data_IF_995816476022
#
_entry.id   IF_995816476022
#
_cell.length_a   1.000
_cell.length_b   1.000
_cell.length_c   1.000
_cell.angle_alpha   90.00
_cell.angle_beta   90.00
_cell.angle_gamma   90.00
#
_symmetry.space_group_name_H-M   'P 1'
#
loop_
_entity.id
_entity.type
_entity.pdbx_description
1 polymer ?
#
# COMPACT_ATOMS: atom_id res chain seq x y z
N UNK A 1 32.35 3.54 -16.56
CA UNK A 1 31.97 4.21 -17.38
C UNK A 1 30.33 4.00 -17.13
N UNK A 2 29.85 4.57 -15.71
CA UNK A 2 28.14 4.60 -15.49
C UNK A 2 27.21 5.82 -16.57
N UNK A 3 26.53 5.49 -17.75
CA UNK A 3 26.15 5.80 -18.51
C UNK A 3 24.76 6.31 -17.71
N UNK A 4 24.58 7.38 -17.13
CA UNK A 4 23.24 8.22 -16.70
C UNK A 4 22.32 8.10 -17.82
N UNK A 5 21.38 7.35 -17.63
CA UNK A 5 20.42 7.28 -18.34
C UNK A 5 19.24 8.69 -18.25
N UNK A 6 19.76 9.74 -18.64
CA UNK A 6 19.21 11.00 -18.45
C UNK A 6 17.45 10.60 -18.23
N UNK A 7 16.73 11.24 -17.22
CA UNK A 7 15.48 11.00 -16.74
C UNK A 7 14.79 12.21 -18.18
N UNK A 8 13.75 11.42 -18.50
CA UNK A 8 12.98 12.57 -19.65
C UNK A 8 12.24 13.11 -18.56
N UNK A 9 12.18 14.81 -19.10
CA UNK A 9 11.02 15.65 -18.27
C UNK A 9 9.73 14.81 -18.48
N UNK A 10 9.46 14.66 -16.85
CA UNK A 10 7.96 13.96 -16.94
C UNK A 10 7.33 14.93 -16.94
N UNK A 11 6.34 14.55 -18.06
CA UNK A 11 5.11 15.50 -17.99
C UNK A 11 4.28 15.82 -17.15
N UNK A 12 3.91 17.15 -16.45
CA UNK A 12 3.34 17.33 -15.30
C UNK A 12 2.38 17.04 -15.46
N UNK A 13 1.29 17.43 -16.55
CA UNK A 13 -0.23 16.56 -16.79
C UNK A 13 -0.47 15.24 -16.69
N UNK A 14 0.64 14.34 -17.43
CA UNK A 14 0.24 13.24 -16.97
C UNK A 14 0.96 12.63 -15.56
N UNK A 15 1.50 13.03 -15.06
CA UNK A 15 1.46 12.93 -13.09
C UNK A 15 0.81 13.21 -12.59
N UNK A 16 0.20 14.24 -12.94
CA UNK A 16 -1.09 14.93 -12.21
C UNK A 16 -2.26 13.84 -12.20
N UNK A 17 -2.27 13.18 -13.37
CA UNK A 17 -3.80 12.47 -13.83
C UNK A 17 -3.29 11.06 -13.07
N UNK A 18 -1.92 10.76 -13.26
CA UNK A 18 -1.76 9.36 -12.96
C UNK A 18 -1.52 9.35 -11.46
N UNK A 19 -1.15 10.62 -10.45
CA UNK A 19 -1.21 10.70 -9.20
C UNK A 19 -2.84 10.55 -8.65
N UNK A 20 -3.68 11.19 -9.42
CA UNK A 20 -4.64 11.44 -8.92
C UNK A 20 -5.64 10.22 -8.95
N UNK A 21 -5.42 9.57 -10.29
CA UNK A 21 -5.83 7.81 -10.43
C UNK A 21 -5.94 6.81 -9.19
N UNK A 22 -4.26 6.75 -8.72
CA UNK A 22 -3.52 6.00 -7.92
C UNK A 22 -4.27 6.48 -6.14
N UNK A 23 -4.83 7.89 -6.02
CA UNK A 23 -5.23 8.21 -4.35
C UNK A 23 -6.75 7.73 -4.71
N UNK A 24 -7.49 8.14 -6.34
CA UNK A 24 -8.90 7.54 -6.14
C UNK A 24 -8.90 6.03 -6.18
N UNK A 25 -7.93 5.62 -6.59
CA UNK A 25 -8.22 4.04 -6.16
C UNK A 25 -8.23 3.53 -4.47
N UNK A 26 -7.22 4.30 -3.61
CA UNK A 26 -7.07 4.03 -2.16
C UNK A 26 -8.60 4.71 -1.73
N UNK A 27 -9.50 5.62 -2.18
CA UNK A 27 -10.61 6.02 -1.64
C UNK A 27 -11.38 5.29 -1.76
N UNK A 28 -11.83 4.58 -2.99
CA UNK A 28 -12.64 3.70 -3.71
C UNK A 28 -12.24 2.64 -2.67
N UNK A 29 -11.58 1.96 -2.49
CA UNK A 29 -11.16 0.79 -1.70
C UNK A 29 -11.35 1.05 -0.27
N UNK A 30 -11.19 2.45 -0.13
CA UNK A 30 -11.65 3.08 1.80
C UNK A 30 -13.21 3.04 1.42
N UNK A 31 -13.71 3.53 0.63
CA UNK A 31 -15.23 3.60 0.36
C UNK A 31 -15.65 1.81 0.48
N UNK A 32 -15.19 1.06 0.09
CA UNK A 32 -15.76 -0.25 0.19
C UNK A 32 -15.82 -0.58 1.18
N UNK A 33 -14.28 -0.74 2.05
CA UNK A 33 -14.15 -1.22 3.46
C UNK A 33 -15.48 -0.66 4.25
N UNK A 34 -15.57 0.81 4.18
CA UNK A 34 -16.96 1.22 5.64
C UNK A 34 -17.71 0.93 5.14
N UNK A 35 -18.35 0.66 3.68
CA UNK A 35 -19.32 0.14 3.24
C UNK A 35 -19.84 -1.66 3.79
N UNK A 36 -18.78 -2.78 4.18
CA UNK A 36 -18.87 -4.02 4.22
C UNK A 36 -18.54 -4.07 5.56
N UNK A 37 -18.05 -3.34 5.99
CA UNK A 37 -17.31 -3.35 7.53
C UNK A 37 -18.86 -3.10 8.71
N UNK A 38 -18.55 -4.10 9.62
CA UNK A 38 -20.12 -4.89 10.42
C UNK A 38 -19.30 -3.52 11.93
N UNK A 39 -18.05 -3.33 12.02
CA UNK A 39 -17.33 -2.18 13.08
C UNK A 39 -17.59 -1.16 12.95
N UNK A 40 -18.27 -0.31 13.88
CA UNK A 40 -18.14 1.22 13.83
C UNK A 40 -17.22 1.78 13.74
N UNK A 41 -16.09 1.18 14.30
CA UNK A 41 -14.55 1.30 14.44
C UNK A 41 -14.21 1.78 12.77
N UNK A 42 -14.68 0.84 11.87
CA UNK A 42 -14.37 0.83 10.84
C UNK A 42 -15.27 2.10 9.55
N UNK A 43 -16.51 1.85 10.23
CA UNK A 43 -17.65 2.38 8.81
C UNK A 43 -17.87 3.54 9.65
N UNK A 44 -17.67 4.21 10.90
CA UNK A 44 -18.13 5.53 11.12
C UNK A 44 -16.77 6.09 11.61
N UNK A 45 -15.42 5.43 12.54
CA UNK A 45 -14.72 6.10 12.79
C UNK A 45 -13.28 5.72 12.02
N UNK A 46 -13.42 5.75 10.60
CA UNK A 46 -12.70 5.14 10.07
C UNK A 46 -11.29 5.20 10.16
N UNK A 47 -10.82 3.97 11.86
CA UNK A 47 -10.05 3.62 11.99
C UNK A 47 -9.22 3.12 10.99
N UNK A 48 -9.06 2.90 9.98
CA UNK A 48 -8.28 2.11 8.97
C UNK A 48 -7.06 2.69 7.90
N UNK A 49 -6.22 2.26 7.05
CA UNK A 49 -6.06 3.09 5.87
C UNK A 49 -5.70 2.03 5.04
N UNK A 50 -5.97 2.50 3.66
CA UNK A 50 -5.68 2.08 2.48
C UNK A 50 -4.70 2.33 1.54
N UNK A 51 -3.42 1.31 1.09
CA UNK A 51 -2.36 2.16 0.67
C UNK A 51 -2.04 1.55 -0.39
N UNK A 52 -1.07 2.36 -1.65
CA UNK A 52 -0.73 1.24 -2.47
C UNK A 52 0.80 1.96 -2.85
N UNK A 53 1.66 0.79 -2.85
CA UNK A 53 3.26 0.97 -2.66
C UNK A 53 3.65 0.35 -4.07
N UNK A 54 5.00 1.25 -4.54
CA UNK A 54 5.53 0.30 -5.53
C UNK A 54 6.31 -1.36 -5.40
N UNK A 55 6.86 -1.88 -6.04
CA UNK A 55 8.12 -3.00 -5.50
C UNK A 55 8.69 -2.91 -4.91
N UNK A 56 9.32 -1.72 -4.89
CA UNK A 56 10.48 -1.51 -3.49
C UNK A 56 9.90 -1.12 -2.52
N UNK A 57 8.40 -1.38 -2.17
CA UNK A 57 7.85 -0.97 -0.92
C UNK A 57 7.82 0.78 -0.95
N UNK A 58 7.58 1.49 -1.88
CA UNK A 58 7.49 3.10 -1.34
C UNK A 58 6.49 3.27 -1.83
N UNK A 59 5.23 3.67 -0.53
CA UNK A 59 4.31 4.68 -0.71
C UNK A 59 4.25 5.62 -1.96
N UNK A 60 3.09 5.41 -3.00
CA UNK A 60 2.51 5.85 -4.06
C UNK A 60 1.60 6.52 -3.53
N UNK A 61 0.48 6.12 -2.97
CA UNK A 61 -0.93 6.75 -2.53
C UNK A 61 -1.30 5.94 -1.95
N UNK A 62 -2.45 6.39 -0.41
CA UNK A 62 -2.87 6.45 0.07
C UNK A 62 -4.33 6.94 0.91
N UNK A 63 -5.15 7.20 1.59
CA UNK A 63 -6.09 7.12 2.26
C UNK A 63 -6.26 8.14 3.33
N UNK A 64 -6.56 9.22 3.46
CA UNK A 64 -5.98 10.26 4.60
C UNK A 64 -7.08 10.59 5.85
N UNK A 65 -6.58 8.81 6.28
CA UNK A 65 -7.85 8.56 7.80
C UNK A 65 -7.08 8.46 8.57
N UNK A 66 -5.94 8.01 9.02
CA UNK A 66 -5.40 7.63 10.50
C UNK A 66 -3.50 7.78 10.28
N UNK A 67 -3.23 8.81 10.38
CA UNK A 67 -2.06 9.43 10.18
C UNK A 67 -0.56 8.41 10.79
N UNK A 68 -1.31 7.96 11.92
CA UNK A 68 -0.33 6.75 12.49
C UNK A 68 -0.27 5.99 12.51
N UNK A 69 -1.38 5.02 11.51
CA UNK A 69 -1.07 3.72 10.85
C UNK A 69 -0.26 4.39 9.84
N UNK A 70 -0.32 5.10 8.64
CA UNK A 70 -0.03 5.60 7.29
C UNK A 70 1.88 5.36 7.94
N UNK A 71 2.11 6.51 8.59
CA UNK A 71 3.42 6.56 9.26
C UNK A 71 3.77 5.13 9.49
N UNK A 72 3.17 4.14 9.89
CA UNK A 72 4.02 2.57 10.60
C UNK A 72 3.90 1.86 9.35
N UNK A 73 2.55 1.53 8.60
CA UNK A 73 2.17 0.81 7.35
C UNK A 73 3.50 0.43 6.20
N UNK A 74 4.25 1.55 5.53
CA UNK A 74 5.62 1.58 5.12
C UNK A 74 6.35 0.61 5.87
N UNK A 75 7.02 0.48 7.19
CA UNK A 75 7.74 -0.12 7.66
C UNK A 75 7.37 -1.79 7.75
N UNK A 76 5.83 -1.99 7.75
CA UNK A 76 5.05 -3.03 7.53
C UNK A 76 5.58 -3.70 6.42
N UNK A 77 5.35 -3.41 4.80
CA UNK A 77 5.63 -3.78 3.60
C UNK A 77 7.03 -4.06 3.53
N UNK A 78 8.30 -2.87 3.84
CA UNK A 78 9.47 -3.30 3.49
C UNK A 78 9.70 -4.84 5.00
N UNK A 79 9.09 -4.90 5.88
CA UNK A 79 9.60 -5.90 6.63
C UNK A 79 9.33 -7.37 5.52
N UNK A 80 7.96 -7.10 5.07
CA UNK A 80 7.54 -8.20 3.97
C UNK A 80 8.62 -9.04 3.31
N UNK A 81 8.92 -7.57 2.02
CA UNK A 81 10.12 -7.76 1.56
C UNK A 81 11.10 -8.11 1.60
N UNK A 82 11.35 -7.79 3.16
CA UNK A 82 12.95 -8.40 3.30
C UNK A 82 13.16 -9.71 3.75
N UNK A 83 12.00 -10.15 5.42
CA UNK A 83 11.57 -11.46 5.62
C UNK A 83 11.04 -12.48 4.47
N UNK A 84 9.93 -12.19 4.32
CA UNK A 84 9.15 -13.02 3.23
C UNK A 84 10.15 -13.31 1.72
N UNK A 85 10.39 -12.18 1.33
CA UNK A 85 11.05 -11.89 -0.13
C UNK A 85 10.15 -11.75 -0.97
N UNK A 86 10.61 -11.39 -2.23
CA UNK A 86 9.51 -11.22 -3.16
C UNK A 86 8.98 -12.08 -4.27
N UNK A 87 10.53 -13.53 -3.67
CA UNK A 87 10.25 -14.59 -4.62
C UNK A 87 9.14 -15.60 -4.39
N UNK A 88 8.62 -15.23 -3.27
CA UNK A 88 8.09 -16.03 -2.16
C UNK A 88 6.87 -15.75 -2.21
N UNK A 89 6.16 -14.04 -2.95
CA UNK A 89 4.59 -13.77 -3.20
C UNK A 89 4.44 -14.38 -4.27
N UNK A 90 2.98 -14.87 -4.65
CA UNK A 90 2.34 -15.01 -6.01
C UNK A 90 1.31 -14.14 -6.14
N UNK A 91 1.14 -14.27 -7.75
CA UNK A 91 0.09 -13.84 -7.51
C UNK A 91 -1.41 -14.94 -7.29
N UNK A 92 -2.47 -14.11 -6.25
CA UNK A 92 -3.65 -14.60 -5.81
C UNK A 92 -3.18 -14.22 -4.58
N UNK A 93 -1.94 -14.03 -3.78
CA UNK A 93 -1.45 -14.55 -2.35
C UNK A 93 -2.29 -13.10 -1.84
N UNK A 94 -2.29 -13.27 0.21
CA UNK A 94 -2.87 -12.70 0.85
C UNK A 94 -2.40 -12.42 1.94
N UNK A 95 -1.61 -11.81 2.67
CA UNK A 95 -0.57 -11.86 3.74
C UNK A 95 -1.16 -10.42 4.82
N UNK A 96 -1.26 -11.25 6.01
CA UNK A 96 -1.68 -11.02 6.93
C UNK A 96 -0.49 -10.80 8.14
N UNK A 97 -0.44 -9.37 8.88
CA UNK A 97 0.06 -9.21 9.50
C UNK A 97 -0.13 -8.35 10.83
N UNK A 98 0.13 -8.43 12.34
CA UNK A 98 -0.28 -7.82 13.01
C UNK A 98 0.94 -7.87 14.02
N UNK A 99 1.84 -7.76 13.61
CA UNK A 99 3.44 -7.50 14.88
C UNK A 99 3.76 -6.29 14.52
N UNK A 100 3.37 -5.77 15.96
CA UNK A 100 3.57 -4.33 16.58
C UNK A 100 5.26 -3.69 16.19
N UNK A 101 5.99 -5.13 16.89
CA UNK A 101 7.80 -4.87 16.23
C UNK A 101 8.23 -4.59 14.44
N UNK A 102 7.07 -4.96 14.10
CA UNK A 102 7.90 -5.04 12.94
C UNK A 102 7.07 -3.54 11.76
N UNK A 103 6.18 -2.72 12.58
CA UNK A 103 5.84 -1.45 12.30
C UNK A 103 3.87 -1.41 12.87
N UNK A 104 3.38 -2.36 13.06
CA UNK A 104 2.02 -2.02 13.54
C UNK A 104 2.36 -1.01 14.81
N UNK A 105 0.96 -0.19 15.01
CA UNK A 105 1.20 1.01 15.62
C UNK A 105 0.78 0.36 17.28
N UNK A 106 -0.15 -1.07 17.09
CA UNK A 106 -0.24 -1.29 18.56
C UNK A 106 -1.23 -2.80 17.76
N UNK A 107 -0.90 -3.75 19.16
CA UNK A 107 -0.91 -5.05 18.96
C UNK A 107 -3.13 -5.57 17.87
N UNK A 108 -3.98 -4.31 18.17
CA UNK A 108 -5.14 -4.99 18.05
C UNK A 108 -4.95 -4.46 16.10
N UNK A 109 -4.02 -4.31 15.45
CA UNK A 109 -4.06 -3.62 14.10
C UNK A 109 -4.36 -4.81 13.38
N UNK A 110 -4.37 -4.70 12.11
CA UNK A 110 -3.96 -5.86 11.61
C UNK A 110 -4.13 -5.44 9.72
N UNK A 111 -3.08 -5.41 9.24
CA UNK A 111 -2.47 -5.31 7.89
C UNK A 111 -3.06 -6.24 7.27
N UNK A 112 -3.50 -6.19 6.00
CA UNK A 112 -3.71 -7.32 4.76
C UNK A 112 -2.72 -6.50 3.42
N UNK A 113 -2.11 -7.27 3.39
CA UNK A 113 -1.51 -6.91 2.17
C UNK A 113 -1.41 -8.16 0.97
N UNK A 114 -1.63 -7.50 -0.37
CA UNK A 114 -1.35 -7.76 -1.72
C UNK A 114 -0.83 -7.89 -2.46
N UNK A 115 -0.35 -8.77 -3.02
CA UNK A 115 0.90 -8.34 -4.73
C UNK A 115 -0.12 -8.31 -5.36
N UNK A 116 0.83 -7.12 -6.37
CA UNK A 116 0.05 -6.78 -7.50
C UNK A 116 0.79 -6.89 -8.60
N UNK A 117 0.37 -8.19 -9.65
CA UNK A 117 1.16 -8.36 -10.36
C UNK A 117 0.31 -7.87 -12.02
N UNK A 118 1.36 -7.68 -13.34
CA UNK A 118 1.16 -7.03 -14.06
C UNK A 118 2.31 -7.69 -15.17
N UNK A 119 1.49 -8.07 -15.80
CA UNK A 119 2.29 -9.06 -17.13
C UNK A 119 3.26 -10.20 -17.05
N UNK A 120 2.90 -10.89 -16.07
CA UNK A 120 3.46 -12.08 -14.73
C UNK A 120 4.63 -11.84 -13.83
N UNK A 121 4.98 -10.35 -13.95
CA UNK A 121 5.59 -9.53 -13.01
C UNK A 121 5.37 -8.79 -11.92
N UNK A 122 5.77 -8.57 -10.81
CA UNK A 122 5.35 -8.06 -9.84
C UNK A 122 5.67 -6.66 -9.66
N UNK A 123 4.37 -6.16 -9.87
CA UNK A 123 4.53 -4.20 -10.20
C UNK A 123 4.34 -3.61 -8.48
N UNK A 124 3.82 -3.83 -7.52
CA UNK A 124 3.67 -3.41 -6.68
C UNK A 124 2.59 -3.97 -5.65
N UNK A 125 2.00 -3.48 -4.31
CA UNK A 125 1.65 -4.10 -3.40
C UNK A 125 0.66 -3.06 -2.97
N UNK A 126 -0.62 -3.88 -2.73
CA UNK A 126 -1.62 -2.82 -1.64
C UNK A 126 -1.98 -3.33 -0.34
N UNK A 127 -2.18 -2.42 0.45
CA UNK A 127 -1.91 -3.10 2.12
C UNK A 127 -3.04 -2.09 2.92
#
# INVERSE_FOLDING_TARGET
MTTSVGAQPVDLVTLNVVYNRLVGICREMGTTMMRTSYSPIFSESRDFSCVLFDRDGRMLAQTEFCPAQVGAIRFVVKWLIAEVGADNVKPGDVILHNDPYRGGVHMPEHCVIKPIYYHGELFGYVA
#
